data_IF_639216432204
#
_entry.id   IF_639216432204
#
_cell.length_a   1.000
_cell.length_b   1.000
_cell.length_c   1.000
_cell.angle_alpha   90.00
_cell.angle_beta   90.00
_cell.angle_gamma   90.00
#
_symmetry.space_group_name_H-M   'P 1'
#
loop_
_entity.id
_entity.type
_entity.pdbx_description
1 polymer ?
#
# COMPACT_ATOMS: atom_id res chain seq x y z
N UNK A 1 25.61 -28.28 -11.38
CA UNK A 1 26.34 -27.23 -12.57
C UNK A 1 25.98 -26.05 -11.76
N UNK A 2 26.88 -25.13 -11.58
CA UNK A 2 27.17 -23.55 -10.40
C UNK A 2 26.14 -22.66 -10.66
N UNK A 3 24.98 -22.29 -10.17
CA UNK A 3 24.63 -20.71 -10.09
C UNK A 3 25.52 -20.13 -9.46
N UNK A 4 26.17 -19.27 -10.84
CA UNK A 4 26.67 -18.34 -10.61
C UNK A 4 26.09 -17.18 -10.35
N UNK A 5 26.38 -16.60 -8.77
CA UNK A 5 25.77 -15.26 -8.14
C UNK A 5 26.79 -14.05 -8.72
N UNK A 6 25.83 -13.77 -9.72
CA UNK A 6 26.55 -12.06 -10.22
C UNK A 6 26.75 -11.40 -9.04
N UNK A 7 27.67 -11.40 -8.76
CA UNK A 7 28.45 -10.01 -7.59
C UNK A 7 27.82 -8.79 -8.03
N UNK A 8 26.60 -8.27 -7.55
CA UNK A 8 26.10 -6.82 -7.89
C UNK A 8 26.95 -6.21 -7.54
N UNK A 9 28.09 -5.02 -8.61
CA UNK A 9 28.93 -4.20 -7.33
C UNK A 9 28.04 -3.38 -6.52
N UNK A 10 28.70 -2.51 -5.67
CA UNK A 10 28.45 -1.74 -4.40
C UNK A 10 27.75 -0.74 -4.74
N UNK A 11 27.72 -0.47 -6.38
CA UNK A 11 27.06 0.72 -7.27
C UNK A 11 25.67 0.07 -7.31
N UNK A 12 25.09 -0.94 -7.93
CA UNK A 12 24.18 -2.01 -8.48
C UNK A 12 23.77 -2.36 -7.07
N UNK A 13 23.74 -2.93 -5.40
CA UNK A 13 23.32 -2.87 -4.74
C UNK A 13 22.70 -1.52 -4.36
N UNK A 14 23.54 -0.61 -4.09
CA UNK A 14 22.86 1.08 -3.64
C UNK A 14 22.06 1.26 -4.60
N UNK A 15 21.98 1.33 -5.75
CA UNK A 15 20.36 1.34 -6.86
C UNK A 15 19.65 0.65 -6.56
N UNK A 16 19.73 -0.31 -6.18
CA UNK A 16 19.24 -1.57 -6.15
C UNK A 16 18.01 -1.46 -4.80
N UNK A 17 18.75 -0.97 -3.33
CA UNK A 17 18.34 -0.43 -2.21
C UNK A 17 17.50 0.60 -2.49
N UNK A 18 18.18 1.84 -2.94
CA UNK A 18 17.74 3.12 -3.73
C UNK A 18 16.18 2.86 -4.04
N UNK A 19 16.28 1.85 -5.19
CA UNK A 19 14.89 1.35 -5.76
C UNK A 19 13.70 0.93 -4.82
N UNK A 20 14.01 -0.05 -4.53
CA UNK A 20 12.95 -0.77 -3.78
C UNK A 20 12.72 -0.12 -2.07
N UNK A 21 13.69 0.96 -1.63
CA UNK A 21 13.03 1.97 -0.70
C UNK A 21 12.26 2.99 -0.70
N UNK A 22 12.67 3.65 -2.24
CA UNK A 22 11.66 4.82 -2.97
C UNK A 22 10.44 4.14 -3.19
N UNK A 23 10.20 3.37 -3.84
CA UNK A 23 9.02 2.37 -4.10
C UNK A 23 7.98 1.96 -2.81
N UNK A 24 8.96 1.73 -2.03
CA UNK A 24 8.14 1.37 -0.72
C UNK A 24 7.78 2.62 -0.21
N UNK A 25 8.71 3.50 -0.01
CA UNK A 25 8.07 4.99 0.63
C UNK A 25 6.95 5.76 0.12
N UNK A 26 7.04 5.38 -1.04
CA UNK A 26 6.06 6.02 -2.28
C UNK A 26 4.67 5.47 -1.64
N UNK A 27 4.54 4.48 -1.38
CA UNK A 27 2.90 3.24 -1.18
C UNK A 27 3.17 3.58 0.34
N UNK A 28 4.12 3.93 1.45
CA UNK A 28 3.66 4.46 2.53
C UNK A 28 3.15 5.74 2.45
N UNK A 29 3.90 6.81 1.72
CA UNK A 29 3.57 8.29 1.55
C UNK A 29 1.45 8.30 1.21
N UNK A 30 1.82 7.45 0.18
CA UNK A 30 0.16 7.45 -0.14
C UNK A 30 -0.78 7.15 0.98
N UNK A 31 -0.55 6.54 1.80
CA UNK A 31 -1.00 5.44 2.57
C UNK A 31 -1.60 6.48 4.04
N UNK A 32 -0.15 7.46 4.59
CA UNK A 32 -0.08 8.60 4.96
C UNK A 32 -0.98 9.76 4.69
N UNK A 33 -0.89 10.24 3.43
CA UNK A 33 -2.17 11.37 2.90
C UNK A 33 -3.30 10.87 2.61
N UNK A 34 -3.78 9.34 3.00
CA UNK A 34 -4.83 9.10 2.66
C UNK A 34 -5.32 9.41 4.28
N UNK A 35 -4.21 8.94 5.15
CA UNK A 35 -5.15 8.72 6.40
C UNK A 35 -4.92 10.66 6.95
N UNK A 36 -3.92 11.66 6.69
CA UNK A 36 -4.13 12.65 6.80
C UNK A 36 -5.16 13.60 6.36
N UNK A 37 -5.77 13.02 4.73
CA UNK A 37 -7.50 13.21 3.82
C UNK A 37 -8.61 12.74 4.42
N UNK A 38 -8.50 11.55 5.51
CA UNK A 38 -9.31 10.54 5.91
C UNK A 38 -10.52 11.43 6.65
N UNK A 39 -10.39 12.16 7.35
CA UNK A 39 -11.25 13.41 8.05
C UNK A 39 -12.25 13.89 6.50
N UNK A 40 -11.34 14.25 5.97
CA UNK A 40 -11.85 15.09 4.49
C UNK A 40 -13.19 14.25 3.71
N UNK A 41 -12.17 12.86 3.63
CA UNK A 41 -13.11 12.77 2.89
C UNK A 41 -14.32 11.29 3.24
N UNK A 42 -14.15 11.41 5.13
CA UNK A 42 -14.85 10.79 6.11
C UNK A 42 -16.22 11.42 5.88
N UNK A 43 -15.95 13.31 6.14
CA UNK A 43 -17.05 14.15 6.14
C UNK A 43 -17.95 14.13 4.85
N UNK A 44 -17.02 13.41 3.45
CA UNK A 44 -17.87 13.71 2.26
C UNK A 44 -18.95 12.63 1.73
N UNK A 45 -18.24 11.39 2.04
CA UNK A 45 -18.54 10.34 1.85
C UNK A 45 -19.36 9.19 3.00
N UNK A 46 -18.96 9.55 3.99
CA UNK A 46 -19.79 8.86 5.33
C UNK A 46 -20.30 9.77 6.26
N UNK A 47 -21.16 10.86 5.76
CA UNK A 47 -22.09 11.97 6.41
C UNK A 47 -22.77 11.24 7.67
N UNK A 48 -22.21 10.87 9.21
CA UNK A 48 -22.58 10.24 10.03
C UNK A 48 -22.64 10.91 11.10
N UNK A 49 -23.63 10.77 12.29
CA UNK A 49 -24.36 11.57 13.02
C UNK A 49 -23.41 12.02 13.79
N UNK A 50 -22.14 11.81 14.03
CA UNK A 50 -21.06 11.38 14.54
C UNK A 50 -19.52 11.36 14.05
N UNK A 51 -18.60 12.42 13.95
CA UNK A 51 -17.54 12.57 13.44
C UNK A 51 -16.72 11.41 13.69
N UNK A 52 -16.48 10.79 14.79
CA UNK A 52 -15.52 9.51 15.01
C UNK A 52 -16.45 8.15 14.60
N UNK A 53 -17.77 8.11 14.08
CA UNK A 53 -18.31 7.49 13.38
C UNK A 53 -18.01 6.97 12.26
N UNK A 54 -17.66 7.92 10.93
CA UNK A 54 -17.36 8.32 10.19
C UNK A 54 -15.89 8.69 9.65
N UNK A 55 -14.99 8.69 10.62
CA UNK A 55 -13.77 8.42 10.62
C UNK A 55 -13.19 6.79 10.37
N UNK A 56 -14.24 5.97 11.37
CA UNK A 56 -14.10 4.62 11.55
C UNK A 56 -14.79 3.69 10.45
N UNK A 57 -15.90 4.47 9.67
CA UNK A 57 -16.31 3.74 8.36
C UNK A 57 -15.11 3.52 6.77
N UNK A 58 -14.90 4.96 7.13
CA UNK A 58 -13.41 5.73 6.60
C UNK A 58 -12.12 4.54 6.57
N UNK A 59 -11.69 4.45 7.23
CA UNK A 59 -10.84 3.63 8.18
C UNK A 59 -11.20 2.07 7.36
N UNK A 60 -12.28 1.56 7.93
CA UNK A 60 -12.70 0.11 7.74
C UNK A 60 -12.62 -0.29 6.44
N UNK A 61 -13.21 0.74 5.46
CA UNK A 61 -13.18 0.89 3.78
C UNK A 61 -11.86 0.86 3.49
N UNK A 62 -10.88 1.70 4.17
CA UNK A 62 -9.16 1.51 3.25
C UNK A 62 -9.08 0.37 3.77
N UNK A 63 -8.88 -0.47 4.80
CA UNK A 63 -8.66 -1.77 5.46
C UNK A 63 -9.55 -3.15 4.67
N UNK A 64 -10.17 -2.60 4.40
CA UNK A 64 -11.08 -3.92 3.55
C UNK A 64 -10.14 -3.76 1.86
N UNK A 65 -9.96 -2.27 1.60
CA UNK A 65 -9.23 -2.18 0.15
C UNK A 65 -7.33 -3.13 0.63
N UNK A 66 -6.96 -3.07 1.39
CA UNK A 66 -6.00 -4.02 1.78
C UNK A 66 -5.74 -5.22 1.58
N UNK A 67 -7.23 -5.68 2.35
CA UNK A 67 -7.68 -7.03 1.96
C UNK A 67 -7.95 -7.72 0.53
N UNK A 68 -7.86 -6.38 -0.40
CA UNK A 68 -8.38 -6.86 -1.73
C UNK A 68 -7.50 -7.19 -2.43
N UNK A 69 -6.14 -6.48 -2.33
CA UNK A 69 -4.96 -6.50 -3.09
C UNK A 69 -4.35 -8.41 -2.87
N UNK A 70 -4.76 -8.61 -1.82
CA UNK A 70 -3.85 -10.50 -1.96
C UNK A 70 -5.84 -11.21 -2.12
N UNK A 71 -6.45 -10.65 -1.84
CA UNK A 71 -7.69 -11.41 -2.37
C UNK A 71 -7.62 -11.52 -4.15
N UNK A 72 -7.20 -10.37 -4.72
CA UNK A 72 -7.24 -10.14 -6.24
C UNK A 72 -6.15 -10.84 -6.74
N UNK A 73 -5.39 -10.92 -6.29
CA UNK A 73 -3.79 -12.01 -6.33
C UNK A 73 -4.30 -13.42 -6.60
N UNK A 74 -4.78 -14.14 -5.42
CA UNK A 74 -5.53 -15.18 -5.28
C UNK A 74 -6.47 -15.83 -6.24
N UNK A 75 -7.34 -15.00 -6.51
CA UNK A 75 -8.10 -14.79 -7.65
C UNK A 75 -7.96 -14.92 -9.21
N UNK A 76 -6.86 -13.95 -9.58
CA UNK A 76 -6.84 -13.99 -10.54
C UNK A 76 -5.34 -15.25 -11.31
N UNK A 77 -4.49 -15.43 -9.57
CA UNK A 77 -3.14 -16.10 -9.91
C UNK A 77 -4.00 -17.99 -9.98
N UNK A 78 -5.08 -17.83 -9.44
CA UNK A 78 -5.56 -19.32 -9.80
C UNK A 78 -5.90 -19.51 -11.71
N UNK A 79 -5.81 -18.41 -11.99
CA UNK A 79 -6.04 -18.73 -13.66
C UNK A 79 -5.03 -18.73 -14.52
N UNK A 80 -4.16 -18.69 -14.34
CA UNK A 80 -2.67 -19.34 -15.04
C UNK A 80 -1.93 -20.43 -14.47
#
# INVERSE_FOLDING_TARGET
MHSSHASMTAWGRASAILRVTSGNFLEQFDFFLFGFYATYIAHTFFPASSEFASLMMTFAVFGAGFLMRPVGAIRTGRLY
#
